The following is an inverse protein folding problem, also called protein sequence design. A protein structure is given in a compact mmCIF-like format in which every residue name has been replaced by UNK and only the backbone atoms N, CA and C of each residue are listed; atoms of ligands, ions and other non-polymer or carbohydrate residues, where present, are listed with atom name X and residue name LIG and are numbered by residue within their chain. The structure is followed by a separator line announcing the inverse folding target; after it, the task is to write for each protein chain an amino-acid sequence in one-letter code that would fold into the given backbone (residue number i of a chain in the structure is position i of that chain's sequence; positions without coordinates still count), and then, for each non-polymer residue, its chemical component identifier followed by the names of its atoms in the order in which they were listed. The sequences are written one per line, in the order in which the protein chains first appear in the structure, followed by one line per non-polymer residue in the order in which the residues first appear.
data_IF_924734040393
#
_entry.id   IF_924734040393
#
_cell.length_a   1.000
_cell.length_b   1.000
_cell.length_c   1.000
_cell.angle_alpha   90.00
_cell.angle_beta   90.00
_cell.angle_gamma   90.00
#
_symmetry.space_group_name_H-M   'P 1'
#
loop_
_entity.id
_entity.type
_entity.pdbx_description
1 polymer ?
#
# COMPACT_ATOMS: atom_id res chain seq x y z
N UNK A 1 -18.43 -6.72 -30.33
CA UNK A 1 -17.85 -7.92 -30.62
C UNK A 1 -17.82 -8.73 -29.44
N UNK A 2 -18.25 -9.97 -29.00
CA UNK A 2 -17.82 -10.55 -27.72
C UNK A 2 -16.74 -11.31 -27.55
N UNK A 3 -16.29 -11.74 -26.44
CA UNK A 3 -15.08 -12.76 -26.34
C UNK A 3 -15.58 -13.59 -26.54
N UNK A 4 -14.96 -15.13 -27.29
CA UNK A 4 -14.60 -16.31 -27.56
C UNK A 4 -14.88 -17.22 -26.53
N UNK A 5 -15.32 -18.24 -26.71
CA UNK A 5 -15.17 -19.35 -25.34
C UNK A 5 -13.81 -19.63 -24.52
N UNK A 6 -13.28 -19.38 -25.59
CA UNK A 6 -11.56 -20.03 -25.04
C UNK A 6 -11.16 -18.39 -24.61
N UNK A 7 -11.36 -16.99 -24.86
CA UNK A 7 -10.68 -16.10 -24.58
C UNK A 7 -11.76 -15.80 -23.26
N UNK A 8 -12.93 -16.11 -22.68
CA UNK A 8 -13.54 -15.65 -21.51
C UNK A 8 -13.41 -16.99 -20.62
N UNK A 9 -12.83 -18.38 -20.62
CA UNK A 9 -11.96 -18.86 -20.01
C UNK A 9 -10.60 -18.72 -19.46
N UNK A 10 -9.57 -17.91 -20.42
CA UNK A 10 -8.35 -17.31 -20.22
C UNK A 10 -8.59 -16.39 -19.07
N UNK A 11 -9.66 -15.38 -19.21
CA UNK A 11 -9.53 -14.51 -17.94
C UNK A 11 -10.38 -15.22 -16.99
N UNK A 12 -11.69 -15.85 -17.04
CA UNK A 12 -12.05 -16.41 -15.73
C UNK A 12 -10.85 -17.08 -15.02
N UNK A 13 -9.97 -17.91 -15.27
CA UNK A 13 -8.50 -18.53 -14.90
C UNK A 13 -7.68 -17.50 -14.39
N UNK A 14 -7.38 -16.20 -15.05
CA UNK A 14 -6.36 -15.12 -14.12
C UNK A 14 -7.48 -13.99 -13.36
N UNK A 15 -8.73 -14.79 -13.51
CA UNK A 15 -9.39 -13.40 -11.93
C UNK A 15 -9.29 -14.87 -10.55
N UNK A 16 -9.15 -16.34 -10.79
CA UNK A 16 -9.43 -17.23 -9.92
C UNK A 16 -7.72 -17.31 -9.68
N UNK A 17 -6.86 -17.48 -10.67
CA UNK A 17 -5.45 -16.74 -10.34
C UNK A 17 -5.37 -15.82 -8.93
N UNK A 18 -5.69 -14.60 -9.17
CA UNK A 18 -5.47 -13.60 -8.49
C UNK A 18 -6.32 -13.82 -6.94
N UNK A 19 -7.31 -14.28 -7.30
CA UNK A 19 -8.00 -14.32 -6.09
C UNK A 19 -7.48 -15.60 -5.04
N UNK A 20 -6.61 -16.36 -5.91
CA UNK A 20 -6.21 -17.43 -5.16
C UNK A 20 -4.91 -16.62 -4.43
N UNK A 21 -4.51 -15.52 -4.97
CA UNK A 21 -3.53 -14.55 -3.83
C UNK A 21 -1.73 -15.39 -5.17
N UNK A 22 -2.00 -15.79 -6.02
CA UNK A 22 -1.14 -15.77 -7.44
C UNK A 22 -1.09 -14.71 -8.20
N UNK A 23 0.26 -13.91 -8.08
CA UNK A 23 0.33 -12.79 -9.30
C UNK A 23 0.46 -13.26 -10.32
N UNK A 24 0.39 -11.92 -11.19
CA UNK A 24 0.60 -12.21 -12.65
C UNK A 24 1.77 -11.16 -12.96
N UNK A 25 2.50 -11.15 -13.95
CA UNK A 25 4.33 -9.96 -14.23
C UNK A 25 3.01 -9.01 -14.58
N UNK A 26 3.20 -8.15 -15.14
CA UNK A 26 2.96 -6.48 -15.28
C UNK A 26 3.50 -6.18 -16.68
N UNK A 27 3.11 -6.90 -17.44
CA UNK A 27 4.18 -6.52 -19.14
C UNK A 27 3.42 -5.17 -19.77
N UNK A 28 2.02 -4.77 -19.25
CA UNK A 28 1.43 -3.51 -20.47
C UNK A 28 0.79 -2.64 -19.04
N UNK A 29 1.09 -1.51 -19.41
CA UNK A 29 -0.30 -0.90 -18.64
C UNK A 29 -0.72 -0.21 -19.76
N UNK A 30 -2.36 -0.14 -19.67
CA UNK A 30 -3.31 0.27 -20.30
C UNK A 30 -3.34 1.33 -20.48
N UNK A 31 -3.75 2.35 -19.22
CA UNK A 31 -3.74 3.46 -18.77
C UNK A 31 -3.18 4.33 -17.92
N UNK A 32 -2.48 6.04 -18.41
CA UNK A 32 -1.97 6.52 -17.57
C UNK A 32 -0.39 6.46 -17.37
N UNK A 33 0.31 5.22 -18.20
CA UNK A 33 1.65 5.21 -18.52
C UNK A 33 2.75 6.62 -18.26
N UNK A 34 1.59 7.04 -19.87
CA UNK A 34 2.31 8.82 -20.18
C UNK A 34 2.32 9.60 -19.34
N UNK A 35 1.63 9.83 -18.44
CA UNK A 35 1.25 10.15 -17.26
C UNK A 35 2.23 9.88 -16.19
N UNK A 36 2.64 8.64 -15.66
CA UNK A 36 3.39 7.88 -15.15
C UNK A 36 5.21 8.12 -15.02
N UNK A 37 5.98 8.19 -14.12
CA UNK A 37 7.25 7.82 -14.27
C UNK A 37 7.64 6.42 -13.61
N UNK A 38 8.81 6.20 -14.49
CA UNK A 38 9.33 4.78 -13.38
C UNK A 38 9.81 4.89 -12.24
N UNK A 39 9.40 3.83 -11.56
CA UNK A 39 9.58 4.27 -9.66
C UNK A 39 10.94 3.72 -9.49
N UNK A 40 11.48 5.12 -9.05
CA UNK A 40 12.90 5.03 -8.61
C UNK A 40 12.96 5.22 -7.12
N UNK A 41 13.37 4.48 -6.28
CA UNK A 41 13.85 4.57 -4.76
C UNK A 41 14.20 5.78 -4.37
N UNK A 42 13.88 6.62 -3.09
CA UNK A 42 14.87 7.84 -2.74
C UNK A 42 14.86 8.58 -3.96
N UNK A 43 14.34 9.02 -5.13
CA UNK A 43 14.26 9.72 -6.16
C UNK A 43 12.87 10.42 -6.19
N UNK A 44 11.67 9.59 -6.99
CA UNK A 44 10.61 10.09 -6.86
C UNK A 44 9.72 9.20 -5.89
N UNK A 45 9.85 8.08 -5.72
CA UNK A 45 8.54 6.70 -4.99
C UNK A 45 9.50 7.00 -3.34
N UNK A 46 8.81 7.18 -2.26
CA UNK A 46 9.06 6.97 -0.94
C UNK A 46 8.40 5.60 -0.31
N UNK A 47 9.27 4.46 -0.02
CA UNK A 47 8.41 3.32 0.64
C UNK A 47 8.99 3.33 1.93
N UNK A 48 7.60 2.96 3.18
CA UNK A 48 7.97 2.90 4.53
C UNK A 48 7.16 1.69 4.55
N UNK A 49 8.21 0.92 5.68
CA UNK A 49 7.94 -0.26 6.44
C UNK A 49 7.98 -0.03 7.45
N UNK A 50 6.70 -0.68 8.27
CA UNK A 50 6.38 -0.86 9.85
C UNK A 50 5.84 -1.98 9.81
N UNK A 51 6.31 -2.74 11.44
CA UNK A 51 6.40 -3.57 12.15
C UNK A 51 5.52 -3.52 12.70
N UNK A 52 4.36 -4.13 12.96
CA UNK A 52 3.72 -4.17 14.56
C UNK A 52 4.06 -5.51 15.62
N UNK A 53 4.83 -5.81 16.11
CA UNK A 53 4.95 -6.48 16.90
C UNK A 53 4.02 -6.87 18.36
N UNK A 54 3.82 -7.63 18.91
CA UNK A 54 3.33 -8.18 19.90
C UNK A 54 4.37 -9.25 20.67
N UNK A 55 4.07 -9.09 21.99
CA UNK A 55 5.26 -9.98 22.90
C UNK A 55 3.83 -11.08 23.24
N UNK A 56 4.47 -12.44 22.73
CA UNK A 56 3.46 -13.63 23.05
C UNK A 56 4.03 -14.19 24.45
N UNK A 57 4.91 -13.70 24.77
CA UNK A 57 6.10 -14.65 25.82
C UNK A 57 5.20 -14.58 27.47
N UNK A 58 4.12 -13.50 27.55
CA UNK A 58 3.51 -12.78 28.68
C UNK A 58 2.05 -14.07 29.16
N UNK A 59 2.25 -15.17 27.92
CA UNK A 59 0.55 -15.76 28.11
C UNK A 59 0.78 -16.77 29.33
N UNK A 60 1.10 -16.16 30.84
CA UNK A 60 0.08 -16.95 31.83
C UNK A 60 -0.52 -16.07 32.72
N UNK A 61 -1.74 -15.45 32.38
CA UNK A 61 -2.62 -15.01 33.15
C UNK A 61 -3.23 -13.35 33.13
N UNK A 62 -3.21 -13.24 32.08
CA UNK A 62 -3.57 -11.41 31.72
C UNK A 62 -3.62 -11.22 30.30
N UNK A 63 -5.28 -10.71 30.14
CA UNK A 63 -5.49 -11.13 28.41
C UNK A 63 -5.29 -9.50 27.94
N UNK A 64 -4.23 -9.02 28.40
CA UNK A 64 -3.43 -7.71 27.62
C UNK A 64 -2.17 -7.80 26.77
N UNK A 65 -2.17 -8.28 25.38
CA UNK A 65 -0.87 -8.26 24.72
C UNK A 65 -0.10 -7.04 24.75
N UNK A 66 1.24 -7.38 25.26
CA UNK A 66 1.93 -6.09 24.78
C UNK A 66 2.41 -5.39 23.37
N UNK A 67 2.73 -4.46 23.24
CA UNK A 67 2.52 -3.90 21.31
C UNK A 67 4.28 -3.51 21.31
N UNK A 68 4.69 -3.52 20.45
CA UNK A 68 5.58 -2.72 19.66
C UNK A 68 5.52 -2.25 18.35
N UNK A 69 6.06 -1.08 17.99
CA UNK A 69 5.77 -0.33 16.41
C UNK A 69 7.19 0.19 16.27
N UNK A 70 8.15 -0.38 15.00
CA UNK A 70 9.07 0.29 14.63
C UNK A 70 8.94 0.45 13.12
N UNK A 71 9.36 1.55 13.12
CA UNK A 71 8.88 2.60 11.43
C UNK A 71 10.21 3.39 10.68
N UNK A 72 10.96 2.39 9.73
CA UNK A 72 11.99 2.96 8.68
C UNK A 72 11.49 3.82 7.64
N UNK A 73 12.12 4.85 7.07
CA UNK A 73 11.63 6.11 5.83
C UNK A 73 13.10 5.03 4.68
N UNK A 74 12.63 5.22 3.18
CA UNK A 74 13.70 4.64 2.57
C UNK A 74 13.18 6.07 2.08
N UNK A 75 13.79 7.44 2.05
CA UNK A 75 13.89 8.78 1.05
C UNK A 75 14.04 9.98 1.60
N UNK A 76 15.18 10.73 1.26
CA UNK A 76 15.60 12.05 1.99
C UNK A 76 14.19 13.01 1.76
N UNK A 77 14.15 13.64 2.55
CA UNK A 77 13.20 14.67 2.29
C UNK A 77 13.89 15.68 1.59
N UNK A 78 13.29 16.75 0.77
CA UNK A 78 13.37 17.55 0.52
C UNK A 78 12.57 18.52 1.36
N UNK A 79 13.13 19.54 1.84
CA UNK A 79 12.41 20.32 2.64
C UNK A 79 11.54 21.12 1.79
N UNK A 80 10.54 21.36 2.19
CA UNK A 80 9.53 23.15 1.75
C UNK A 80 9.47 23.33 2.79
N UNK A 81 9.82 24.90 3.16
CA UNK A 81 10.32 25.88 4.92
C UNK A 81 8.31 26.27 4.86
N UNK A 82 7.97 26.07 5.71
CA UNK A 82 6.88 26.55 6.12
C UNK A 82 6.82 28.78 6.29
N UNK A 83 5.57 28.95 6.27
CA UNK A 83 5.75 30.50 6.74
C UNK A 83 5.88 30.84 8.34
N UNK A 84 6.47 31.30 8.64
CA UNK A 84 6.70 32.44 9.93
C UNK A 84 5.78 31.90 11.26
N UNK A 85 6.48 32.17 12.52
CA UNK A 85 6.27 32.66 13.58
C UNK A 85 7.33 32.15 15.01
N UNK A 86 7.48 33.36 15.74
CA UNK A 86 8.82 32.84 16.34
C UNK A 86 8.22 32.92 18.17
N UNK A 87 8.76 32.30 18.92
CA UNK A 87 9.33 32.54 20.41
C UNK A 87 8.46 32.35 21.38
N UNK A 88 8.75 32.12 22.37
CA UNK A 88 9.79 31.86 23.37
C UNK A 88 9.13 31.05 25.01
N UNK A 89 10.31 30.33 25.71
CA UNK A 89 10.06 29.97 27.12
C UNK A 89 10.27 28.54 27.22
N UNK A 90 11.15 28.56 28.58
CA UNK A 90 12.10 27.13 29.09
C UNK A 90 10.96 26.87 29.87
N UNK A 91 11.71 25.74 30.01
CA UNK A 91 11.77 24.47 31.40
C UNK A 91 11.48 22.71 31.21
N UNK A 92 12.29 22.59 31.97
CA UNK A 92 11.99 20.49 32.57
C UNK A 92 12.25 19.51 32.60
N UNK A 93 13.48 19.22 31.92
CA UNK A 93 13.72 17.48 31.81
C UNK A 93 12.90 16.16 32.40
N UNK A 94 12.13 15.66 31.35
CA UNK A 94 12.76 14.10 32.04
C UNK A 94 12.59 13.08 30.17
N UNK A 95 13.73 12.57 30.25
CA UNK A 95 13.44 12.13 28.76
C UNK A 95 11.79 10.41 28.49
N UNK A 96 11.78 10.48 27.33
CA UNK A 96 11.28 9.83 27.02
C UNK A 96 12.01 9.09 25.83
N UNK A 97 11.58 7.62 25.24
CA UNK A 97 12.58 6.96 25.04
C UNK A 97 11.96 6.53 23.66
N UNK A 98 11.79 7.06 22.52
CA UNK A 98 11.60 5.99 21.19
C UNK A 98 12.64 7.01 20.32
N UNK A 99 13.76 6.17 19.92
CA UNK A 99 14.81 6.55 18.54
C UNK A 99 14.31 8.51 18.07
N UNK A 100 15.19 9.41 19.06
CA UNK A 100 15.34 10.82 18.26
C UNK A 100 16.54 11.13 17.43
N UNK A 101 16.00 11.08 15.86
CA UNK A 101 17.57 11.53 15.37
C UNK A 101 16.93 12.93 15.50
N UNK A 102 17.90 13.78 16.39
CA UNK A 102 18.47 14.63 16.56
C UNK A 102 17.98 15.80 15.71
N UNK A 103 16.60 16.49 15.40
CA UNK A 103 16.61 17.37 14.63
C UNK A 103 17.99 18.67 15.30
N UNK A 104 19.02 18.66 14.34
CA UNK A 104 20.10 19.52 14.08
C UNK A 104 19.95 21.30 15.02
N UNK A 105 20.17 21.43 16.10
CA UNK A 105 20.27 22.68 16.93
C UNK A 105 20.98 23.91 16.14
N UNK A 106 19.95 24.76 16.04
CA UNK A 106 20.19 25.70 15.28
C UNK A 106 21.35 26.97 16.42
N UNK A 107 22.99 26.77 15.70
CA UNK A 107 24.19 27.32 16.41
C UNK A 107 24.36 28.18 15.00
N UNK A 108 24.33 29.66 15.56
CA UNK A 108 24.05 30.90 14.89
C UNK A 108 25.71 31.00 13.75
N UNK A 109 25.34 31.45 12.95
CA UNK A 109 27.17 32.44 12.33
C UNK A 109 26.63 32.86 10.92
N UNK A 110 26.41 34.16 10.70
CA UNK A 110 26.44 34.96 9.56
C UNK A 110 27.44 35.28 8.72
N UNK A 111 28.04 35.29 7.70
CA UNK A 111 28.89 35.18 7.41
C UNK A 111 28.92 34.53 5.73
N UNK A 112 28.74 35.65 4.77
CA UNK A 112 28.19 35.55 3.36
C UNK A 112 29.56 35.23 2.93
N UNK A 113 29.80 34.79 1.17
CA UNK A 113 30.26 33.73 0.83
C UNK A 113 31.39 34.30 0.28
N UNK A 114 32.63 33.15 -0.66
CA UNK A 114 33.73 33.90 -1.82
C UNK A 114 33.69 32.42 -2.10
N UNK A 115 33.39 32.19 -3.65
CA UNK A 115 33.92 30.84 -4.51
C UNK A 115 35.59 30.46 -4.82
N UNK A 116 35.32 29.56 -5.86
CA UNK A 116 36.70 29.58 -6.55
C UNK A 116 36.52 27.48 -6.37
N UNK A 117 36.83 27.44 -7.86
CA UNK A 117 37.07 26.09 -8.69
C UNK A 117 37.86 25.01 -7.44
N UNK A 118 37.52 23.59 -8.53
CA UNK A 118 38.75 22.96 -8.65
C UNK A 118 38.38 21.51 -7.99
N UNK A 119 38.68 20.31 -8.86
CA UNK A 119 38.75 19.39 -8.89
C UNK A 119 39.71 18.45 -7.48
N UNK A 120 39.28 17.32 -6.87
CA UNK A 120 40.57 16.48 -6.32
C UNK A 120 39.66 15.50 -5.35
N UNK A 121 40.16 14.05 -6.18
CA UNK A 121 39.14 13.08 -5.71
C UNK A 121 40.11 12.83 -4.01
N UNK A 122 38.84 12.57 -3.18
CA UNK A 122 38.61 11.96 -1.86
C UNK A 122 37.40 10.94 -1.77
N UNK A 123 38.11 9.74 -1.49
CA UNK A 123 37.15 8.62 -1.57
C UNK A 123 36.68 8.30 -0.06
N UNK A 124 35.71 8.70 0.02
CA UNK A 124 34.81 8.02 1.41
C UNK A 124 34.03 7.09 1.48
N UNK A 125 35.43 6.67 2.34
CA UNK A 125 35.11 5.12 2.96
C UNK A 125 33.70 4.51 2.91
N UNK A 126 32.53 5.11 3.61
CA UNK A 126 31.61 4.65 4.19
C UNK A 126 30.16 3.93 3.59
N UNK A 127 30.27 4.22 1.98
CA UNK A 127 29.15 3.46 1.31
C UNK A 127 29.94 2.34 0.48
N UNK A 128 30.51 1.29 1.47
CA UNK A 128 30.25 0.12 0.44
C UNK A 128 29.00 -0.46 -0.05
N UNK A 129 27.81 -0.39 -0.72
CA UNK A 129 26.65 -0.70 -1.51
C UNK A 129 25.98 -1.81 -0.43
N UNK A 130 25.13 -1.42 0.61
CA UNK A 130 24.45 -2.69 1.32
C UNK A 130 23.76 -3.19 0.42
N UNK A 131 23.52 -3.93 0.22
CA UNK A 131 22.56 -5.23 -1.08
C UNK A 131 20.95 -5.11 -0.59
N UNK A 132 20.21 -4.83 -1.06
CA UNK A 132 18.57 -5.06 -0.92
C UNK A 132 18.79 -6.44 -0.86
N UNK A 133 17.81 -7.11 0.59
CA UNK A 133 18.20 -8.74 0.65
C UNK A 133 17.80 -9.62 -0.91
N UNK A 134 18.48 -10.47 -0.89
CA UNK A 134 18.26 -11.44 -1.74
C UNK A 134 17.24 -12.20 -1.83
N UNK A 135 16.52 -12.00 -2.90
CA UNK A 135 14.99 -13.09 -3.28
C UNK A 135 14.22 -13.96 -1.83
N UNK A 136 13.16 -13.84 -1.67
CA UNK A 136 11.95 -14.47 -1.39
C UNK A 136 11.57 -15.75 -1.50
N UNK A 137 12.23 -16.37 -2.68
CA UNK A 137 12.48 -17.91 -2.42
C UNK A 137 12.94 -18.99 -1.39
N UNK A 138 14.09 -18.27 -0.66
CA UNK A 138 14.49 -19.23 0.52
C UNK A 138 14.12 -18.36 2.03
N UNK A 139 13.19 -19.51 2.70
CA UNK A 139 13.01 -19.75 3.79
C UNK A 139 13.40 -18.42 4.65
N UNK A 140 12.85 -17.01 4.90
CA UNK A 140 13.46 -16.24 5.75
C UNK A 140 13.68 -14.55 5.62
N UNK A 141 12.39 -14.38 5.35
CA UNK A 141 11.90 -12.88 5.21
C UNK A 141 12.55 -12.34 6.68
N UNK A 142 13.77 -11.65 7.65
CA UNK A 142 14.09 -11.04 8.20
C UNK A 142 13.58 -9.62 7.73
N UNK A 143 13.09 -8.78 9.21
CA UNK A 143 13.01 -7.33 8.76
C UNK A 143 14.03 -6.73 9.27
N UNK A 144 15.22 -6.52 8.71
CA UNK A 144 16.51 -5.49 8.96
C UNK A 144 15.77 -4.52 10.15
N UNK A 145 14.86 -3.94 9.68
CA UNK A 145 14.77 -2.27 10.57
C UNK A 145 13.94 -3.04 11.43
N UNK A 146 13.72 -3.90 12.17
CA UNK A 146 13.03 -4.46 13.63
C UNK A 146 14.42 -4.56 14.67
N UNK A 147 15.66 -5.38 13.84
CA UNK A 147 16.61 -5.52 14.20
C UNK A 147 17.55 -4.56 14.73
N UNK A 148 17.51 -3.37 13.97
CA UNK A 148 18.31 -2.23 14.25
C UNK A 148 17.89 -1.10 14.76
N UNK A 149 16.80 -1.00 14.65
CA UNK A 149 15.88 -0.42 16.03
C UNK A 149 15.30 -0.80 17.46
N UNK A 150 15.23 -1.96 17.10
CA UNK A 150 14.69 -2.48 18.95
C UNK A 150 15.04 -3.53 19.09
N UNK A 151 16.12 -4.21 18.23
CA UNK A 151 17.12 -5.25 18.62
C UNK A 151 16.43 -6.53 18.78
N UNK A 152 15.40 -7.06 17.77
CA UNK A 152 14.77 -8.51 17.31
C UNK A 152 14.99 -8.79 15.90
N UNK A 153 15.22 -10.00 15.87
CA UNK A 153 14.98 -10.71 14.74
C UNK A 153 13.35 -10.77 14.98
N UNK A 154 12.97 -11.30 13.97
CA UNK A 154 11.20 -11.48 12.97
C UNK A 154 11.03 -11.65 11.87
N UNK A 155 9.78 -12.05 11.87
CA UNK A 155 9.35 -12.73 10.44
C UNK A 155 8.29 -12.16 9.81
N UNK A 156 7.85 -11.69 9.19
CA UNK A 156 6.61 -11.01 8.84
C UNK A 156 5.85 -12.22 9.06
N UNK A 157 4.23 -12.15 9.37
CA UNK A 157 2.79 -12.85 9.45
C UNK A 157 2.42 -12.48 8.29
N UNK A 158 1.90 -11.38 8.58
CA UNK A 158 0.76 -10.88 7.08
C UNK A 158 1.10 -9.17 7.11
N UNK A 159 0.63 -8.59 5.54
CA UNK A 159 0.37 -7.27 5.60
C UNK A 159 -0.75 -6.84 6.23
N UNK A 160 -0.52 -5.97 7.28
CA UNK A 160 -1.68 -5.41 8.05
C UNK A 160 -2.58 -4.12 7.30
N UNK A 161 -2.25 -3.51 6.62
CA UNK A 161 -2.61 -2.17 6.10
C UNK A 161 -1.08 -1.26 5.12
N UNK A 162 -1.92 -0.90 3.60
CA UNK A 162 -1.45 -0.35 3.03
C UNK A 162 -1.81 1.04 3.81
N UNK A 163 -1.00 2.22 3.37
CA UNK A 163 -1.78 3.36 3.86
C UNK A 163 -0.66 4.34 2.35
N UNK A 164 -1.69 5.42 1.34
CA UNK A 164 -0.68 6.07 1.04
C UNK A 164 -1.39 7.30 0.72
N UNK A 165 -0.10 8.25 0.52
CA UNK A 165 -0.33 9.27 0.22
C UNK A 165 0.11 10.01 -1.35
N UNK A 166 -0.31 9.40 -2.42
CA UNK A 166 -0.32 8.91 -3.74
C UNK A 166 0.92 8.24 -3.89
N UNK A 167 1.08 8.01 -5.39
CA UNK A 167 2.88 6.78 -5.78
C UNK A 167 3.93 7.53 -5.08
N UNK A 168 3.87 8.54 -4.61
CA UNK A 168 5.00 9.17 -4.02
C UNK A 168 5.46 8.51 -2.82
N UNK A 169 4.31 8.05 -1.94
CA UNK A 169 4.62 7.74 -0.43
C UNK A 169 4.16 6.71 -0.40
N UNK A 170 4.06 5.74 0.11
CA UNK A 170 3.08 4.35 0.86
C UNK A 170 4.16 3.61 1.41
N UNK A 171 3.00 3.45 2.68
CA UNK A 171 3.76 2.77 4.07
C UNK A 171 3.42 1.89 4.35
N UNK A 172 3.91 -0.17 4.28
CA UNK A 172 3.46 -1.13 3.85
C UNK A 172 3.39 -1.15 5.65
N UNK A 173 2.36 -1.84 6.30
CA UNK A 173 2.06 -1.92 7.58
C UNK A 173 2.43 -3.58 7.84
N UNK A 174 3.33 -4.29 8.23
CA UNK A 174 3.45 -5.78 8.29
C UNK A 174 3.24 -6.24 10.12
N UNK A 175 2.29 -7.17 9.93
CA UNK A 175 2.11 -8.06 11.72
C UNK A 175 3.39 -8.50 11.24
N UNK A 176 4.48 -8.93 12.39
CA UNK A 176 5.50 -9.67 12.36
C UNK A 176 5.80 -10.43 14.14
N UNK A 177 6.22 -11.83 14.31
CA UNK A 177 6.82 -12.02 14.18
C UNK A 177 8.09 -12.38 15.38
N UNK A 178 7.93 -12.14 17.08
CA UNK A 178 9.61 -12.59 17.20
C UNK A 178 10.15 -13.59 16.67
N UNK A 179 11.86 -14.05 16.67
CA UNK A 179 11.96 -15.09 16.27
C UNK A 179 13.36 -15.71 16.60
N UNK A 180 13.74 -14.32 17.24
CA UNK A 180 15.02 -14.36 18.09
C UNK A 180 15.69 -12.94 18.63
N UNK A 181 16.80 -12.30 18.63
CA UNK A 181 17.31 -11.21 19.61
C UNK A 181 17.04 -10.57 20.99
N UNK A 182 17.28 -9.84 21.32
CA UNK A 182 17.16 -9.12 21.99
C UNK A 182 16.79 -7.91 22.51
N UNK A 183 15.61 -7.30 23.45
CA UNK A 183 15.20 -5.70 23.62
C UNK A 183 16.58 -4.68 23.36
N UNK A 184 16.52 -4.07 22.44
CA UNK A 184 17.78 -2.94 22.53
C UNK A 184 17.57 -1.92 23.53
N UNK A 185 18.67 -2.28 24.82
CA UNK A 185 18.47 -1.10 25.78
C UNK A 185 19.33 0.07 25.81
N UNK A 186 19.34 1.66 26.16
CA UNK A 186 20.31 2.30 26.49
C UNK A 186 21.45 1.78 26.07
N UNK A 187 22.08 0.84 26.43
CA UNK A 187 23.73 0.76 26.39
C UNK A 187 24.35 0.15 24.88
N UNK A 188 23.31 -0.33 23.82
CA UNK A 188 23.11 -0.27 22.51
C UNK A 188 22.32 0.70 21.65
N UNK A 189 22.77 2.25 22.42
CA UNK A 189 21.92 3.27 21.67
C UNK A 189 22.99 3.80 21.01
N UNK A 190 22.06 3.83 19.39
CA UNK A 190 23.17 4.54 18.45
C UNK A 190 22.11 5.48 17.51
N UNK A 191 22.78 5.91 16.58
CA UNK A 191 21.87 6.27 15.56
C UNK A 191 20.40 6.07 14.47
N UNK A 192 20.58 5.22 14.64
CA UNK A 192 18.61 4.44 14.23
C UNK A 192 17.87 4.42 15.37
N UNK A 193 18.15 3.92 16.48
CA UNK A 193 17.39 4.15 18.01
C UNK A 193 17.93 4.13 19.42
N UNK A 194 17.94 4.97 20.34
CA UNK A 194 18.08 5.23 21.85
C UNK A 194 18.15 3.83 22.04
N UNK A 195 16.66 3.35 22.13
CA UNK A 195 16.70 2.17 22.76
C UNK A 195 14.84 1.62 22.39
N UNK A 196 14.47 0.30 22.76
CA UNK A 196 13.37 -0.37 22.93
C UNK A 196 12.40 -0.57 24.02
N UNK A 197 11.05 -0.36 23.81
CA UNK A 197 10.42 -1.15 25.08
C UNK A 197 9.13 -1.46 24.43
N UNK A 198 8.76 -2.34 25.35
CA UNK A 198 7.33 -3.10 25.18
C UNK A 198 6.37 -2.01 25.78
N UNK A 199 5.51 -1.86 25.55
CA UNK A 199 3.99 -0.95 25.88
C UNK A 199 2.99 -1.86 25.89
N UNK A 200 2.32 -1.76 27.31
CA UNK A 200 1.20 -2.09 27.86
C UNK A 200 -0.62 -1.64 27.83
N UNK A 201 0.08 -0.41 26.24
CA UNK A 201 -0.98 0.17 25.87
C UNK A 201 -2.05 1.25 26.89
N UNK A 202 -1.51 1.02 28.18
CA UNK A 202 -2.14 1.51 29.18
C UNK A 202 -1.21 3.32 29.38
N UNK A 203 0.04 2.73 29.40
CA UNK A 203 0.96 3.95 30.13
C UNK A 203 1.05 5.17 29.27
N UNK A 204 0.76 6.15 29.34
CA UNK A 204 1.02 7.42 28.77
C UNK A 204 2.38 7.70 28.48
N UNK A 205 2.64 7.93 26.90
CA UNK A 205 4.18 7.86 26.54
C UNK A 205 3.73 9.15 25.61
N UNK A 206 4.51 9.94 25.58
CA UNK A 206 4.83 11.36 24.59
C UNK A 206 4.97 10.07 23.16
N UNK A 207 4.20 9.88 22.44
CA UNK A 207 4.45 9.46 21.12
C UNK A 207 4.64 10.83 20.00
N UNK A 208 5.83 10.02 19.29
CA UNK A 208 6.58 10.82 18.02
C UNK A 208 4.84 11.20 17.10
N UNK A 209 4.18 10.50 16.78
CA UNK A 209 2.37 10.18 16.38
C UNK A 209 1.76 9.52 16.87
N UNK A 210 0.62 9.92 16.77
CA UNK A 210 -1.08 9.39 17.49
C UNK A 210 -1.02 7.97 16.34
N UNK A 211 -0.47 8.35 14.66
CA UNK A 211 -0.93 6.91 13.74
C UNK A 211 -0.68 5.90 14.06
N UNK A 212 0.58 5.47 15.04
CA UNK A 212 0.45 4.10 15.04
C UNK A 212 -0.32 3.49 15.91
N UNK A 213 -0.80 4.18 16.55
CA UNK A 213 -1.78 3.66 17.61
C UNK A 213 -3.30 3.16 16.51
N UNK A 214 -3.61 3.32 15.93
CA UNK A 214 -4.49 2.95 14.61
C UNK A 214 -3.59 1.46 14.05
N UNK A 215 -2.64 1.56 13.68
CA UNK A 215 -1.46 0.14 13.35
C UNK A 215 -1.72 -0.80 14.05
N UNK A 216 -1.70 -0.83 15.41
CA UNK A 216 -1.55 -1.71 16.54
C UNK A 216 -3.00 -1.99 16.59
N UNK A 217 -4.04 -1.30 16.63
CA UNK A 217 -5.66 -1.91 17.01
C UNK A 217 -5.66 -2.61 15.71
N UNK A 218 -4.93 -2.44 14.17
CA UNK A 218 -5.35 -3.41 13.21
C UNK A 218 -4.69 -4.56 13.26
N UNK A 219 -3.41 -4.44 13.84
CA UNK A 219 -2.49 -5.81 14.42
C UNK A 219 -3.81 -6.77 15.51
N UNK A 220 -3.60 -5.73 16.62
CA UNK A 220 -4.77 -7.04 17.59
C UNK A 220 -5.43 -7.41 16.64
N UNK A 221 -6.84 -6.49 16.58
CA UNK A 221 -7.47 -6.78 15.73
C UNK A 221 -7.60 -8.58 14.23
N UNK A 222 -6.87 -7.84 13.70
CA UNK A 222 -5.64 -9.57 12.95
C UNK A 222 -5.54 -10.71 13.61
N UNK A 223 -4.79 -10.33 14.78
CA UNK A 223 -4.16 -11.11 15.85
C UNK A 223 -5.30 -11.66 16.47
N UNK A 224 -6.59 -11.18 16.89
CA UNK A 224 -7.30 -12.16 17.44
C UNK A 224 -8.64 -12.87 16.29
N UNK A 225 -9.10 -11.92 15.18
CA UNK A 225 -9.65 -12.74 14.30
C UNK A 225 -9.21 -12.04 13.07
N UNK A 226 -8.71 -13.06 11.81
CA UNK A 226 -7.91 -12.75 11.17
C UNK A 226 -9.53 -12.58 10.33
N UNK A 227 -9.43 -11.23 9.26
CA UNK A 227 -10.76 -11.01 8.37
C UNK A 227 -10.31 -11.04 7.16
N UNK A 228 -9.15 -11.21 6.52
CA UNK A 228 -8.61 -11.74 5.62
C UNK A 228 -7.10 -12.37 5.64
N UNK A 229 -6.82 -13.02 4.41
CA UNK A 229 -6.02 -14.30 4.47
C UNK A 229 -4.82 -13.83 4.51
N UNK A 230 -3.27 -14.37 4.96
CA UNK A 230 -2.17 -14.01 4.81
C UNK A 230 -1.58 -13.51 3.34
N UNK A 231 -1.56 -12.35 3.42
CA UNK A 231 -1.01 -11.87 2.30
C UNK A 231 0.29 -10.94 2.29
N UNK A 232 1.78 -11.83 2.05
CA UNK A 232 2.66 -10.95 2.03
C UNK A 232 2.88 -11.04 0.36
N UNK A 233 3.62 -9.73 0.07
CA UNK A 233 4.28 -9.18 -1.48
C UNK A 233 4.80 -10.64 -2.12
N UNK A 234 4.16 -10.65 -2.80
CA UNK A 234 4.72 -11.54 -4.52
C UNK A 234 5.58 -10.94 -4.79
N UNK A 235 6.94 -11.91 -5.07
CA UNK A 235 8.33 -11.59 -6.04
C UNK A 235 8.22 -11.62 -7.54
N UNK A 236 7.76 -10.74 -8.05
CA UNK A 236 7.17 -10.12 -9.51
C UNK A 236 7.30 -8.19 -9.00
N UNK A 237 8.85 -8.32 -10.60
CA UNK A 237 9.03 -7.13 -10.68
C UNK A 237 7.86 -5.86 -11.24
N UNK A 238 7.94 -4.92 -10.91
CA UNK A 238 7.38 -3.86 -11.56
C UNK A 238 8.08 -2.76 -11.60
N UNK A 239 7.76 -1.91 -12.98
CA UNK A 239 8.62 -0.59 -12.99
C UNK A 239 7.90 0.72 -12.90
N UNK A 240 6.79 0.70 -12.36
CA UNK A 240 6.00 1.78 -12.01
C UNK A 240 4.72 1.55 -10.84
N UNK A 241 3.98 2.18 -10.06
CA UNK A 241 3.28 2.00 -9.03
C UNK A 241 2.00 2.30 -10.05
N UNK A 242 1.44 0.68 -9.67
CA UNK A 242 0.51 0.41 -11.20
C UNK A 242 -0.60 -0.65 -10.19
N UNK A 243 -2.15 0.21 -10.55
CA UNK A 243 -3.20 -1.02 -9.72
C UNK A 243 -3.35 -2.03 -11.23
N UNK A 244 -3.60 -2.90 -10.75
CA UNK A 244 -4.38 -3.89 -11.44
C UNK A 244 -5.80 -4.25 -10.93
N UNK A 245 -6.81 -4.43 -11.79
CA UNK A 245 -8.36 -3.69 -11.56
C UNK A 245 -8.98 -4.52 -12.10
N UNK A 246 -9.34 -5.84 -11.21
CA UNK A 246 -10.47 -6.43 -11.21
C UNK A 246 -11.86 -5.61 -10.92
N UNK A 247 -12.15 -5.14 -12.12
CA UNK A 247 -13.60 -4.12 -12.00
C UNK A 247 -14.87 -5.12 -12.13
N UNK A 248 -15.45 -5.13 -10.99
CA UNK A 248 -16.78 -5.84 -11.21
C UNK A 248 -18.03 -4.91 -11.17
N UNK A 249 -19.23 -5.14 -12.07
CA UNK A 249 -20.44 -5.05 -11.85
C UNK A 249 -21.55 -6.28 -11.33
N UNK A 250 -22.48 -5.92 -10.50
CA UNK A 250 -23.11 -7.51 -9.45
C UNK A 250 -24.31 -6.41 -10.36
N UNK A 251 -25.44 -6.98 -10.99
CA UNK A 251 -26.76 -6.82 -11.26
C UNK A 251 -27.73 -7.51 -10.61
N UNK A 252 -28.71 -6.58 -10.55
CA UNK A 252 -30.15 -7.41 -9.61
C UNK A 252 -29.95 -8.84 -9.49
N UNK A 253 -30.12 -9.48 -10.64
CA UNK A 253 -30.31 -10.75 -10.26
C UNK A 253 -28.84 -11.39 -10.01
N UNK A 254 -28.03 -11.07 -8.97
CA UNK A 254 -26.49 -11.45 -8.90
C UNK A 254 -25.90 -11.92 -9.87
N UNK A 255 -25.99 -11.73 -11.49
CA UNK A 255 -25.16 -12.06 -12.60
C UNK A 255 -23.97 -10.91 -12.11
N UNK A 256 -22.86 -11.46 -12.52
CA UNK A 256 -21.59 -10.82 -12.20
C UNK A 256 -20.81 -10.49 -13.72
N UNK A 257 -20.29 -9.47 -13.82
CA UNK A 257 -19.65 -8.84 -14.64
C UNK A 257 -18.32 -8.20 -14.67
N UNK A 258 -17.24 -9.04 -15.43
CA UNK A 258 -15.82 -8.14 -15.17
C UNK A 258 -15.39 -7.37 -16.62
N UNK A 259 -15.22 -5.91 -16.37
CA UNK A 259 -14.65 -5.68 -17.55
C UNK A 259 -13.14 -5.72 -17.82
N UNK A 260 -12.78 -5.79 -19.07
CA UNK A 260 -11.38 -6.38 -20.05
C UNK A 260 -11.47 -5.77 -20.94
N UNK A 261 -9.88 -5.90 -21.17
CA UNK A 261 -9.27 -5.48 -22.11
C UNK A 261 -8.95 -6.40 -23.11
N UNK A 262 -9.37 -6.35 -24.17
CA UNK A 262 -9.07 -6.89 -25.23
C UNK A 262 -7.45 -7.20 -25.83
N UNK A 263 -7.12 -6.03 -26.21
CA UNK A 263 -6.16 -6.44 -27.22
C UNK A 263 -4.42 -6.38 -25.94
N UNK A 264 -3.08 -6.68 -26.38
CA UNK A 264 -3.43 -7.93 -27.58
C UNK A 264 -3.88 -9.18 -27.60
N UNK A 265 -4.00 -9.40 -25.94
CA UNK A 265 -5.13 -10.91 -25.61
C UNK A 265 -5.74 -10.36 -24.56
N UNK A 266 -7.38 -11.06 -24.15
CA UNK A 266 -7.78 -10.71 -22.90
C UNK A 266 -6.88 -10.76 -21.56
N UNK A 267 -7.19 -9.38 -20.71
CA UNK A 267 -6.73 -9.16 -19.74
C UNK A 267 -7.18 -8.19 -18.74
N UNK A 268 -6.96 -8.23 -17.76
CA UNK A 268 -7.54 -7.32 -16.32
C UNK A 268 -6.80 -6.26 -16.33
N UNK A 269 -7.58 -4.80 -16.40
CA UNK A 269 -7.13 -3.73 -17.22
C UNK A 269 -6.19 -3.13 -15.89
N UNK A 270 -4.78 -2.95 -16.26
CA UNK A 270 -3.71 -2.32 -15.69
C UNK A 270 -3.36 -0.76 -15.66
N UNK A 271 -3.82 0.11 -15.04
CA UNK A 271 -3.38 1.68 -15.11
C UNK A 271 -2.42 2.02 -13.84
N UNK A 272 -1.67 2.96 -14.50
CA UNK A 272 -0.39 3.45 -13.63
C UNK A 272 -1.00 4.68 -12.84
N UNK A 273 -0.45 5.13 -11.71
CA UNK A 273 -1.51 5.63 -10.64
C UNK A 273 -0.85 6.83 -10.70
N UNK A 274 -1.22 7.82 -10.51
CA UNK A 274 -1.43 9.40 -10.99
C UNK A 274 -0.81 10.13 -9.74
N UNK A 275 0.23 10.81 -10.00
CA UNK A 275 1.38 11.91 -8.99
C UNK A 275 0.16 12.49 -8.24
N UNK A 276 -0.83 12.94 -8.46
CA UNK A 276 -1.97 14.14 -8.11
C UNK A 276 -3.16 13.67 -7.47
N UNK A 277 -3.40 11.89 -7.09
CA UNK A 277 -3.96 11.24 -6.38
C UNK A 277 -3.86 10.22 -5.60
N UNK A 278 -5.08 9.89 -5.07
CA UNK A 278 -5.07 8.27 -4.69
C UNK A 278 -4.31 6.95 -5.33
N UNK A 279 -3.38 6.14 -5.10
CA UNK A 279 -2.88 4.91 -5.62
C UNK A 279 -4.28 4.67 -6.62
N UNK A 280 -5.09 4.42 -5.82
CA UNK A 280 -6.65 3.59 -6.06
C UNK A 280 -7.59 4.26 -6.85
N UNK A 281 -6.77 5.46 -7.13
CA UNK A 281 -7.81 6.42 -8.21
C UNK A 281 -7.49 5.65 -9.90
N UNK A 282 -6.47 5.29 -9.91
CA UNK A 282 -6.77 4.30 -11.20
C UNK A 282 -7.73 3.87 -11.71
N UNK A 283 -8.31 3.34 -11.23
CA UNK A 283 -9.60 2.44 -11.58
C UNK A 283 -10.82 3.55 -12.15
N UNK A 284 -10.90 4.61 -11.54
CA UNK A 284 -11.17 5.69 -12.10
C UNK A 284 -10.68 6.26 -13.71
N UNK A 285 -9.62 6.25 -13.92
CA UNK A 285 -9.16 6.61 -15.21
C UNK A 285 -9.61 5.43 -16.06
N UNK A 286 -9.71 3.81 -16.08
CA UNK A 286 -9.76 3.01 -16.64
C UNK A 286 -11.69 3.18 -16.98
N UNK A 287 -12.48 3.17 -16.07
CA UNK A 287 -13.63 3.66 -15.92
C UNK A 287 -14.10 4.65 -16.96
N UNK A 288 -13.27 5.91 -16.66
CA UNK A 288 -13.50 7.26 -17.54
C UNK A 288 -13.17 7.06 -19.22
N UNK A 289 -12.07 6.18 -19.13
CA UNK A 289 -11.60 5.56 -20.63
C UNK A 289 -12.38 4.40 -21.39
N UNK A 290 -13.17 3.75 -20.36
CA UNK A 290 -14.09 2.91 -20.89
C UNK A 290 -15.65 3.25 -21.19
N UNK A 291 -16.39 4.29 -20.47
CA UNK A 291 -17.66 4.43 -20.38
C UNK A 291 -17.37 6.15 -19.84
N UNK A 292 -17.02 6.64 -20.59
CA UNK A 292 -17.25 8.23 -20.74
C UNK A 292 -18.32 9.11 -20.18
N UNK A 293 -19.66 8.25 -21.26
CA UNK A 293 -20.78 8.67 -21.15
C UNK A 293 -21.37 8.64 -19.73
N UNK A 294 -21.30 7.33 -18.60
CA UNK A 294 -22.14 7.55 -18.00
C UNK A 294 -21.05 7.55 -16.68
N UNK A 295 -19.74 7.48 -16.94
CA UNK A 295 -18.71 7.63 -15.54
C UNK A 295 -19.64 8.61 -14.80
N UNK A 296 -20.48 9.99 -14.50
CA UNK A 296 -20.36 10.27 -13.68
C UNK A 296 -22.19 9.88 -13.21
N UNK A 297 -22.48 8.82 -13.40
CA UNK A 297 -23.76 8.06 -12.55
C UNK A 297 -23.08 7.20 -12.01
N UNK A 298 -22.19 6.55 -11.95
CA UNK A 298 -21.52 5.51 -11.06
C UNK A 298 -20.10 5.71 -10.24
N UNK A 299 -20.10 5.51 -8.89
CA UNK A 299 -18.74 5.15 -7.71
C UNK A 299 -18.51 3.71 -8.53
N UNK A 300 -16.97 4.29 -8.68
CA UNK A 300 -15.89 3.15 -8.45
C UNK A 300 -14.86 3.16 -7.19
N UNK A 301 -15.98 1.73 -6.25
CA UNK A 301 -15.85 1.88 -5.02
C UNK A 301 -14.16 0.95 -5.62
N UNK A 302 -12.82 1.01 -4.83
CA UNK A 302 -11.95 0.09 -4.30
C UNK A 302 -12.38 -0.74 -3.08
N UNK A 303 -12.97 -2.07 -3.11
CA UNK A 303 -13.02 -3.03 -1.91
C UNK A 303 -11.93 -2.99 -0.97
N UNK A 304 -10.85 -3.18 -1.60
CA UNK A 304 -9.62 -3.56 -1.21
C UNK A 304 -8.40 -4.34 -1.86
N UNK A 305 -7.57 -4.88 -1.72
CA UNK A 305 -6.40 -5.52 -2.14
C UNK A 305 -6.71 -7.10 -2.06
N UNK A 306 -6.32 -7.59 -3.03
CA UNK A 306 -6.47 -9.34 -3.20
C UNK A 306 -4.79 -9.63 -3.20
N UNK A 307 -4.07 -9.14 -3.61
CA UNK A 307 -2.17 -9.01 -3.23
C UNK A 307 -1.36 -7.84 -3.89
N UNK A 308 -0.15 -8.00 -3.00
CA UNK A 308 0.35 -6.91 -3.73
C UNK A 308 1.80 -7.73 -3.93
N UNK A 309 2.44 -6.91 -5.19
CA UNK A 309 4.00 -7.29 -6.24
C UNK A 309 5.27 -6.44 -5.73
N UNK A 310 5.78 -6.92 -5.54
CA UNK A 310 7.03 -5.75 -6.00
C UNK A 310 8.46 -6.96 -5.64
N UNK A 311 9.43 -6.36 -6.61
CA UNK A 311 10.76 -6.86 -6.58
C UNK A 311 11.57 -5.80 -6.50
N UNK A 312 12.11 -5.68 -5.44
CA UNK A 312 13.35 -4.27 -5.51
C UNK A 312 14.25 -4.94 -5.40
N UNK A 313 14.90 -5.76 -6.26
CA UNK A 313 15.84 -6.41 -6.65
C UNK A 313 16.87 -5.59 -7.61
N UNK A 314 16.70 -5.01 -8.37
CA UNK A 314 17.12 -3.92 -9.43
C UNK A 314 16.73 -2.53 -8.91
N UNK A 315 17.67 -1.74 -8.06
CA UNK A 315 17.38 -0.08 -7.99
C UNK A 315 17.04 0.39 -9.21
N UNK A 316 16.08 1.10 -9.10
CA UNK A 316 15.95 2.38 -10.63
C UNK A 316 15.25 1.26 -11.71
N UNK A 317 15.05 0.10 -11.40
CA UNK A 317 14.58 -0.66 -12.73
C UNK A 317 13.07 -1.37 -12.31
N UNK A 318 13.53 -2.10 -10.98
CA UNK A 318 12.26 -2.95 -10.68
C UNK A 318 11.84 -1.95 -8.88
N UNK A 319 11.73 -1.31 -8.92
CA UNK A 319 11.51 -0.34 -7.28
C UNK A 319 10.02 -0.27 -7.74
N UNK A 320 9.30 -0.40 -8.53
CA UNK A 320 7.67 -0.15 -8.37
C UNK A 320 6.71 -1.19 -7.52
N UNK A 321 5.66 -1.30 -7.80
CA UNK A 321 4.70 -1.95 -7.42
C UNK A 321 2.93 -2.55 -7.89
N UNK A 322 2.96 -3.62 -7.88
CA UNK A 322 1.29 -3.38 -8.60
C UNK A 322 0.21 -4.10 -7.30
N UNK A 323 -0.46 -2.85 -7.20
CA UNK A 323 -1.48 -3.26 -6.10
C UNK A 323 -2.88 -3.94 -6.78
N UNK A 324 -2.79 -5.25 -6.67
CA UNK A 324 -3.93 -5.93 -6.94
C UNK A 324 -5.54 -5.71 -6.63
N UNK A 325 -6.68 -4.87 -6.96
CA UNK A 325 -7.68 -4.19 -6.38
C UNK A 325 -8.92 -5.05 -7.14
N UNK A 326 -9.70 -5.50 -6.17
CA UNK A 326 -10.94 -5.87 -6.32
C UNK A 326 -11.92 -4.26 -6.51
N UNK A 327 -12.60 -3.91 -7.17
CA UNK A 327 -13.53 -3.05 -7.91
C UNK A 327 -14.74 -2.87 -8.01
N UNK A 328 -15.44 -2.43 -7.37
CA UNK A 328 -16.92 -2.36 -7.49
C UNK A 328 -17.41 -1.34 -8.54
N UNK A 329 -17.91 -1.60 -9.24
CA UNK A 329 -19.16 -0.35 -10.42
C UNK A 329 -20.10 -0.71 -9.81
N UNK A 330 -20.61 0.74 -8.74
CA UNK A 330 -22.17 1.03 -8.49
C UNK A 330 -22.35 2.45 -9.07
N UNK A 331 -23.95 1.53 -9.31
CA UNK A 331 -24.80 2.88 -9.72
C UNK A 331 -24.62 3.94 -8.54
N UNK A 332 -24.71 5.06 -8.91
CA UNK A 332 -25.04 6.77 -8.01
C UNK A 332 -26.36 6.46 -7.60
N UNK A 333 -26.76 6.21 -5.88
CA UNK A 333 -28.09 6.05 -5.70
C UNK A 333 -28.96 7.19 -5.80
N UNK A 334 -27.83 8.54 -5.58
CA UNK A 334 -28.25 9.77 -5.38
C UNK A 334 -28.90 10.79 -6.79
N UNK A 335 -29.59 9.82 -7.67
CA UNK A 335 -29.94 10.45 -8.94
C UNK A 335 -31.19 11.67 -8.78
N UNK A 336 -31.40 12.34 -8.91
CA UNK A 336 -32.09 13.63 -8.43
C UNK A 336 -32.77 14.07 -9.86
N UNK A 337 -34.30 13.93 -9.38
CA UNK A 337 -35.15 14.74 -11.22
C UNK A 337 -34.86 16.28 -11.63
N UNK A 338 -35.63 16.83 -12.14
CA UNK A 338 -35.23 17.95 -12.43
C UNK A 338 -35.95 18.88 -11.50
N UNK A 339 -36.72 17.92 -10.33
CA UNK A 339 -37.29 18.60 -9.41
C UNK A 339 -36.27 18.79 -8.04
N UNK A 340 -35.42 17.91 -8.05
CA UNK A 340 -34.49 18.07 -6.86
C UNK A 340 -34.61 16.87 -6.03
N UNK A 341 -35.51 16.05 -6.51
CA UNK A 341 -36.28 14.79 -5.83
C UNK A 341 -35.69 13.53 -6.10
N UNK A 342 -35.27 12.46 -5.13
CA UNK A 342 -34.15 11.50 -4.92
C UNK A 342 -35.34 10.67 -5.72
N UNK A 343 -34.85 9.63 -7.24
CA UNK A 343 -35.36 9.00 -8.24
C UNK A 343 -35.23 7.62 -7.61
N UNK A 344 -35.67 6.90 -7.47
CA UNK A 344 -35.46 5.51 -7.34
C UNK A 344 -35.44 4.88 -8.52
N UNK A 345 -34.20 4.62 -8.94
CA UNK A 345 -34.36 3.74 -10.40
C UNK A 345 -34.37 2.24 -9.96
N UNK A 346 -35.00 1.33 -10.65
CA UNK A 346 -34.79 -0.27 -10.58
C UNK A 346 -33.32 -0.90 -10.59
N UNK A 347 -32.77 -1.60 -9.93
CA UNK A 347 -31.37 -1.99 -10.00
C UNK A 347 -31.15 -2.72 -11.42
N UNK A 348 -30.23 -1.87 -11.61
CA UNK A 348 -29.65 -2.64 -13.28
C UNK A 348 -28.75 -3.22 -13.24
N UNK A 349 -30.35 -4.57 -14.43
CA UNK A 349 -29.88 -5.93 -14.03
C UNK A 349 -28.57 -6.08 -15.05
N UNK A 350 -28.13 -5.47 -16.36
CA UNK A 350 -26.79 -5.03 -16.71
C UNK A 350 -25.93 -4.01 -16.28
N UNK A 351 -24.62 -4.38 -16.91
CA UNK A 351 -23.94 -3.00 -16.44
C UNK A 351 -23.53 -1.79 -17.81
N UNK A 352 -23.40 -0.71 -17.28
CA UNK A 352 -23.77 0.38 -18.44
C UNK A 352 -22.79 -0.22 -19.80
N UNK A 353 -23.01 0.46 -20.92
CA UNK A 353 -22.62 0.41 -22.22
C UNK A 353 -21.21 0.71 -22.20
N UNK A 354 -20.15 0.18 -22.45
CA UNK A 354 -18.75 0.63 -22.79
C UNK A 354 -18.40 1.24 -24.40
N UNK A 355 -18.25 2.50 -24.74
CA UNK A 355 -18.09 3.21 -25.54
C UNK A 355 -16.49 2.86 -26.20
N UNK A 356 -15.67 2.86 -25.22
CA UNK A 356 -14.41 2.09 -26.18
C UNK A 356 -13.85 0.56 -26.30
N UNK A 357 -14.00 0.54 -27.62
CA UNK A 357 -13.91 -0.87 -28.29
C UNK A 357 -12.56 -1.98 -27.51
N UNK A 358 -11.67 -0.88 -27.26
CA UNK A 358 -10.78 -1.71 -26.24
C UNK A 358 -11.03 -2.52 -25.22
N UNK A 359 -12.59 -2.38 -24.21
CA UNK A 359 -12.84 -3.05 -23.51
C UNK A 359 -13.91 -3.34 -24.05
N UNK A 360 -14.45 -4.62 -22.86
CA UNK A 360 -15.64 -5.50 -22.96
C UNK A 360 -16.06 -5.98 -21.86
N UNK A 361 -17.57 -5.85 -21.28
CA UNK A 361 -18.28 -6.60 -20.05
C UNK A 361 -18.10 -8.09 -20.74
N UNK A 362 -17.45 -9.19 -19.73
CA UNK A 362 -17.91 -10.14 -19.75
C UNK A 362 -18.40 -10.67 -18.55
N UNK A 363 -19.37 -11.82 -18.75
CA UNK A 363 -20.37 -12.09 -17.90
C UNK A 363 -19.85 -13.51 -17.37
N UNK A 364 -19.36 -13.41 -15.99
CA UNK A 364 -18.53 -14.59 -15.45
C UNK A 364 -19.37 -16.04 -15.40
N UNK A 365 -19.41 -17.25 -16.07
CA UNK A 365 -19.99 -18.22 -16.61
C UNK A 365 -19.84 -19.47 -15.41
N UNK A 366 -18.66 -19.39 -14.98
CA UNK A 366 -18.24 -20.36 -13.72
C UNK A 366 -18.84 -20.70 -12.58
N UNK A 367 -19.76 -20.99 -11.95
CA UNK A 367 -20.67 -21.04 -10.83
C UNK A 367 -19.64 -21.00 -9.66
N UNK A 368 -18.51 -21.28 -9.88
CA UNK A 368 -17.43 -21.40 -8.30
C UNK A 368 -17.12 -20.03 -8.29
N UNK A 369 -16.44 -19.64 -9.54
CA UNK A 369 -15.90 -17.96 -9.46
C UNK A 369 -17.10 -17.15 -8.76
N UNK A 370 -18.51 -16.92 -9.63
CA UNK A 370 -19.37 -16.23 -9.53
C UNK A 370 -19.61 -16.35 -7.94
N UNK A 371 -19.64 -17.20 -7.59
CA UNK A 371 -19.94 -16.86 -5.86
C UNK A 371 -18.99 -16.72 -5.12
N UNK A 372 -18.04 -17.15 -5.04
CA UNK A 372 -16.45 -15.89 -4.74
C UNK A 372 -16.75 -15.07 -4.64
N UNK A 373 -16.85 -13.90 -6.02
CA UNK A 373 -16.93 -13.23 -6.44
C UNK A 373 -18.01 -12.25 -5.53
N UNK A 374 -19.50 -12.70 -6.04
CA UNK A 374 -20.64 -12.29 -5.21
C UNK A 374 -20.23 -12.45 -3.38
N UNK A 375 -19.05 -13.30 -2.91
CA UNK A 375 -19.07 -12.97 -1.40
C UNK A 375 -18.70 -12.00 -1.25
N UNK A 376 -17.33 -11.63 -2.12
CA UNK A 376 -15.97 -11.21 -1.99
C UNK A 376 -16.27 -9.14 -1.86
N UNK A 377 -17.76 -8.96 -3.04
CA UNK A 377 -18.27 -7.60 -3.33
C UNK A 377 -19.17 -7.51 -2.39
N UNK A 378 -19.62 -8.43 -1.39
CA UNK A 378 -21.00 -8.40 -0.50
C UNK A 378 -20.10 -8.40 1.36
N UNK A 379 -18.99 -8.76 1.26
CA UNK A 379 -18.12 -8.80 2.86
C UNK A 379 -16.91 -8.99 2.43
N UNK A 380 -16.38 -8.07 1.81
CA UNK A 380 -14.85 -8.52 1.65
C UNK A 380 -13.91 -9.18 2.57
N UNK A 381 -13.14 -9.98 2.00
CA UNK A 381 -12.36 -10.56 3.29
C UNK A 381 -11.27 -9.70 2.40
N UNK A 382 -10.51 -8.60 2.07
CA UNK A 382 -9.59 -8.38 1.48
C UNK A 382 -8.87 -7.47 2.18
N UNK A 383 -7.52 -7.48 1.88
CA UNK A 383 -6.57 -6.82 2.23
C UNK A 383 -6.71 -5.16 2.17
N UNK A 384 -6.59 -4.12 4.01
CA UNK A 384 -7.00 -2.79 3.23
C UNK A 384 -6.07 -1.92 3.01
N UNK A 385 -6.01 -1.09 2.05
CA UNK A 385 -5.80 0.57 1.57
C UNK A 385 -6.04 1.54 1.98
N UNK A 386 -5.63 1.91 2.49
CA UNK A 386 -6.29 3.65 2.91
C UNK A 386 -5.41 4.82 2.36
N UNK A 387 -6.09 5.52 1.88
CA UNK A 387 -5.59 7.15 1.31
C UNK A 387 -5.83 8.32 2.32
N UNK A 388 -4.47 8.77 1.97
CA UNK A 388 -4.12 9.76 3.46
C UNK A 388 -4.77 11.42 2.82
N UNK A 389 -5.02 11.17 1.76
CA UNK A 389 -5.19 12.62 1.10
C UNK A 389 -6.56 12.86 1.56
#
# INVERSE_FOLDING_TARGET
MELTAKERQQVEQQVEQLLSGQGSEVSLCDVGLELSKPAVLRKNVTYIVCGVVFNDQVRRGCEEGWACAAVRRYGRAVAVPPPGGGADGAGGQAGLLQAVVPASREGGGGGEPGGGAEAGGESCSCCHGERCPESPSDVGARCPQVKEEAGFDCQPITLLLIQEQGPQWIRFVFLARITGGSMKTLTAADQESLQASWWDRQASLPLRGRDILRLIEHGLRYHRNPWHPVTLPLDMSCRHVVQRILLVFVGADKQIWVLVVRAPAPHLPTAAALRTHAVTWASNMVVQEALPSSYYDHDVNTLGLISLQHNGRQHGKTDGVCLNTLVALVPDRAQRDEDGLQVEWPAAVTPPPVENTRYVWMEVQEPALKERLLQETQNPSLFPIQSLY
#
